data_IF_332620305145
#
_entry.id   IF_332620305145
#
_cell.length_a   1.000
_cell.length_b   1.000
_cell.length_c   1.000
_cell.angle_alpha   90.00
_cell.angle_beta   90.00
_cell.angle_gamma   90.00
#
_symmetry.space_group_name_H-M   'P 1'
#
loop_
_entity.id
_entity.type
_entity.pdbx_description
1 polymer ?
#
# COMPACT_ATOMS: atom_id res chain seq x y z
N UNK A 1 -6.62 22.40 -11.53
CA UNK A 1 -6.46 20.73 -11.32
C UNK A 1 -5.35 20.09 -12.16
N UNK A 2 -4.67 19.43 -10.98
CA UNK A 2 -2.57 18.98 -11.78
C UNK A 2 -3.75 17.61 -12.19
N UNK A 3 -4.80 16.95 -11.65
CA UNK A 3 -5.41 15.61 -12.19
C UNK A 3 -6.58 15.44 -12.65
N UNK A 4 -6.28 14.87 -14.12
CA UNK A 4 -8.29 14.67 -14.58
C UNK A 4 -8.35 13.81 -13.94
N UNK A 5 -7.64 12.70 -13.44
CA UNK A 5 -7.79 11.11 -12.97
C UNK A 5 -9.13 11.41 -11.87
N UNK A 6 -10.32 10.54 -11.81
CA UNK A 6 -11.21 9.96 -10.77
C UNK A 6 -10.37 10.04 -9.66
N UNK A 7 -10.81 11.06 -8.82
CA UNK A 7 -10.49 10.95 -7.12
C UNK A 7 -11.20 10.24 -6.68
N UNK A 8 -11.08 10.05 -5.75
CA UNK A 8 -10.88 9.42 -4.07
C UNK A 8 -10.64 9.74 -2.92
N UNK A 9 -11.24 9.68 -1.92
CA UNK A 9 -10.36 9.82 -0.19
C UNK A 9 -10.63 8.39 0.47
N UNK A 10 -9.73 8.31 0.90
CA UNK A 10 -9.39 7.11 2.13
C UNK A 10 -9.88 7.68 2.96
N UNK A 11 -10.81 5.94 4.20
CA UNK A 11 -11.20 7.09 5.25
C UNK A 11 -11.53 5.45 5.79
N UNK A 12 -11.44 5.49 7.45
CA UNK A 12 -12.03 4.11 8.36
C UNK A 12 -13.20 3.54 7.62
N UNK A 13 -13.73 2.41 8.17
CA UNK A 13 -15.13 2.27 8.42
C UNK A 13 -16.21 3.24 9.54
N UNK A 14 -16.48 4.03 9.39
CA UNK A 14 -17.14 5.18 10.50
C UNK A 14 -17.71 6.09 9.97
N UNK A 15 -19.19 6.39 10.56
CA UNK A 15 -20.04 7.06 9.74
C UNK A 15 -19.32 8.84 9.53
N UNK A 16 -18.77 9.24 11.19
CA UNK A 16 -18.25 10.37 11.25
C UNK A 16 -17.34 11.00 10.13
N UNK A 17 -16.68 10.07 9.52
CA UNK A 17 -14.96 10.05 9.00
C UNK A 17 -15.91 10.03 6.99
N UNK A 18 -16.87 9.06 6.96
CA UNK A 18 -17.20 9.50 5.77
C UNK A 18 -18.19 10.94 5.14
N UNK A 19 -19.01 11.28 6.63
CA UNK A 19 -19.61 12.52 5.79
C UNK A 19 -18.19 13.79 5.88
N UNK A 20 -17.39 13.93 6.82
CA UNK A 20 -16.00 14.70 6.40
C UNK A 20 -15.54 14.73 5.40
N UNK A 21 -15.47 13.11 4.50
CA UNK A 21 -15.13 13.31 2.99
C UNK A 21 -15.85 13.80 2.30
N UNK A 22 -17.35 13.15 2.31
CA UNK A 22 -18.84 13.81 1.72
C UNK A 22 -18.87 15.32 1.29
N UNK A 23 -18.66 15.90 2.75
CA UNK A 23 -18.50 17.25 2.69
C UNK A 23 -17.56 17.92 2.62
N UNK A 24 -16.66 17.44 1.88
CA UNK A 24 -15.70 17.86 1.20
C UNK A 24 -15.69 17.67 -0.22
N UNK A 25 -16.86 17.02 -1.17
CA UNK A 25 -17.41 16.80 -2.09
C UNK A 25 -16.87 15.93 -2.86
N UNK A 26 -16.11 14.83 -2.11
CA UNK A 26 -15.26 13.25 -2.61
C UNK A 26 -16.60 12.33 -2.53
N UNK A 27 -17.07 12.03 -4.22
CA UNK A 27 -18.25 10.91 -4.17
C UNK A 27 -17.77 9.51 -4.11
N UNK A 28 -16.30 9.31 -4.18
CA UNK A 28 -15.65 7.64 -4.08
C UNK A 28 -15.07 7.58 -3.00
N UNK A 29 -14.62 6.35 -2.18
CA UNK A 29 -14.22 6.12 -1.03
C UNK A 29 -13.03 5.15 -1.67
N UNK A 30 -11.92 4.69 -1.01
CA UNK A 30 -11.31 3.77 -0.37
C UNK A 30 -11.68 3.45 0.96
N UNK A 31 -12.20 2.03 1.55
CA UNK A 31 -12.37 2.08 3.09
C UNK A 31 -11.70 1.30 3.87
N UNK A 32 -10.52 1.86 5.16
CA UNK A 32 -9.56 0.71 5.61
C UNK A 32 -10.81 0.34 6.26
N UNK A 33 -10.74 -1.27 6.31
CA UNK A 33 -11.12 -2.31 7.22
C UNK A 33 -10.83 -2.15 8.28
N UNK A 34 -11.64 -2.35 9.13
CA UNK A 34 -11.55 -2.25 10.78
C UNK A 34 -10.61 -3.95 11.51
N UNK A 35 -10.15 -4.24 12.38
CA UNK A 35 -9.67 -5.31 12.82
C UNK A 35 -10.87 -5.84 13.23
N UNK A 36 -12.17 -5.59 13.84
CA UNK A 36 -13.55 -5.90 14.43
C UNK A 36 -14.39 -6.31 13.23
N UNK A 37 -14.77 -7.57 13.49
CA UNK A 37 -15.67 -8.19 12.45
C UNK A 37 -16.75 -7.22 12.45
N UNK A 38 -17.31 -6.45 10.96
CA UNK A 38 -18.65 -5.84 10.86
C UNK A 38 -18.82 -6.77 10.30
N UNK A 39 -20.27 -6.89 10.52
CA UNK A 39 -21.25 -7.66 9.26
C UNK A 39 -21.60 -6.44 8.18
N UNK A 40 -22.20 -7.81 7.03
CA UNK A 40 -22.50 -6.89 6.13
C UNK A 40 -23.69 -5.92 6.12
N UNK A 41 -24.80 -5.79 6.67
CA UNK A 41 -25.52 -4.67 7.15
C UNK A 41 -25.00 -3.58 7.20
N UNK A 42 -24.12 -3.62 8.71
CA UNK A 42 -23.26 -2.54 9.76
C UNK A 42 -22.59 -1.44 8.37
N UNK A 43 -22.29 -2.43 7.29
CA UNK A 43 -20.90 -1.46 6.38
C UNK A 43 -22.27 -1.08 5.23
N UNK A 44 -23.15 -1.65 4.56
CA UNK A 44 -24.13 -1.24 3.83
C UNK A 44 -25.08 0.30 4.85
N UNK A 45 -25.14 0.14 5.69
CA UNK A 45 -25.90 1.43 6.24
C UNK A 45 -25.40 2.32 6.60
N UNK A 46 -23.52 2.24 6.59
CA UNK A 46 -22.79 3.31 6.23
C UNK A 46 -22.96 4.05 4.99
N UNK A 47 -22.47 3.59 4.01
CA UNK A 47 -22.79 3.78 2.51
C UNK A 47 -24.20 4.29 2.56
N UNK A 48 -25.24 3.62 2.77
CA UNK A 48 -26.91 4.38 2.40
C UNK A 48 -26.94 5.98 3.12
N UNK A 49 -26.11 6.28 4.34
CA UNK A 49 -26.34 7.66 4.62
C UNK A 49 -26.05 8.69 4.51
N UNK A 50 -24.14 8.36 3.40
CA UNK A 50 -23.23 8.67 3.06
C UNK A 50 -23.92 9.20 1.05
N UNK A 51 -23.23 10.29 1.02
CA UNK A 51 -23.60 10.25 -0.91
C UNK A 51 -21.84 9.64 -1.15
N UNK A 52 -21.48 8.61 -0.71
CA UNK A 52 -20.46 8.42 -0.95
C UNK A 52 -20.05 6.73 -1.34
N UNK A 53 -19.23 6.10 -2.73
CA UNK A 53 -19.74 4.97 -3.13
C UNK A 53 -18.33 4.55 -3.17
N UNK A 54 -18.05 3.18 -2.13
CA UNK A 54 -16.92 2.68 -1.97
C UNK A 54 -16.07 2.10 -3.69
N UNK A 55 -14.98 2.69 -4.09
CA UNK A 55 -14.35 1.84 -4.98
C UNK A 55 -13.08 0.80 -4.70
N UNK A 56 -12.90 0.87 -3.14
CA UNK A 56 -12.14 0.05 -3.01
C UNK A 56 -12.42 -0.19 -0.97
N UNK A 57 -11.78 -1.99 -0.85
CA UNK A 57 -11.55 -2.25 0.46
C UNK A 57 -10.44 -2.13 0.75
N UNK A 58 -9.67 -1.64 1.87
CA UNK A 58 -8.02 -1.89 2.26
C UNK A 58 -7.80 -3.06 3.12
N UNK A 59 -7.61 -4.28 3.02
CA UNK A 59 -7.59 -5.11 4.23
C UNK A 59 -7.52 -4.32 5.38
N UNK A 60 -7.78 -5.27 6.62
CA UNK A 60 -7.61 -4.93 7.66
C UNK A 60 -6.03 -5.19 8.50
N UNK A 61 -5.77 -4.27 9.29
CA UNK A 61 -4.26 -3.96 9.81
C UNK A 61 -3.65 -5.35 9.87
N UNK A 62 -4.19 -6.71 10.53
CA UNK A 62 -3.87 -7.52 11.29
C UNK A 62 -3.74 -8.40 9.82
N UNK A 63 -4.76 -8.24 8.66
CA UNK A 63 -4.71 -9.29 7.28
C UNK A 63 -3.64 -8.74 6.38
N UNK A 64 -2.62 -9.59 7.07
CA UNK A 64 -1.01 -9.58 5.86
C UNK A 64 -1.00 -10.86 5.68
N UNK A 65 -0.03 -10.82 3.67
CA UNK A 65 0.67 -11.49 3.32
C UNK A 65 1.89 -11.92 3.54
N UNK A 66 2.53 -12.95 3.20
CA UNK A 66 3.97 -13.59 3.39
C UNK A 66 4.52 -13.97 4.71
N UNK A 67 3.53 -14.16 5.51
CA UNK A 67 3.63 -14.92 6.36
C UNK A 67 3.04 -15.91 6.90
N UNK A 68 3.45 -17.46 6.28
CA UNK A 68 2.51 -18.57 6.53
C UNK A 68 1.84 -18.55 7.62
N UNK A 69 2.40 -18.51 8.64
CA UNK A 69 1.95 -18.98 9.83
C UNK A 69 0.26 -17.85 10.21
N UNK A 70 0.58 -16.86 10.08
CA UNK A 70 -0.37 -15.97 9.84
C UNK A 70 -1.34 -15.97 9.19
N UNK A 71 -1.44 -16.49 7.78
CA UNK A 71 -2.04 -16.87 7.13
C UNK A 71 -3.82 -17.16 7.56
N UNK A 72 -4.86 -16.56 7.63
CA UNK A 72 -6.14 -17.03 7.64
C UNK A 72 -6.99 -16.88 6.45
N UNK A 73 -6.55 -17.70 5.95
CA UNK A 73 -8.05 -18.00 4.57
C UNK A 73 -9.62 -17.50 5.31
N UNK A 74 -9.82 -18.20 5.90
CA UNK A 74 -11.29 -18.25 6.59
C UNK A 74 -11.73 -16.00 6.83
N UNK A 75 -10.36 -15.97 7.35
CA UNK A 75 -10.84 -14.02 7.47
C UNK A 75 -10.38 -13.34 6.21
N UNK A 76 -10.37 -13.81 5.29
CA UNK A 76 -10.08 -13.08 4.30
C UNK A 76 -11.39 -13.39 3.47
N UNK A 77 -11.38 -15.00 3.16
CA UNK A 77 -12.91 -15.07 2.60
C UNK A 77 -14.35 -14.08 3.28
N UNK A 78 -14.35 -14.24 4.61
CA UNK A 78 -15.61 -13.27 5.45
C UNK A 78 -15.25 -12.13 4.81
N UNK A 79 -13.85 -11.39 4.57
CA UNK A 79 -14.18 -9.52 4.82
C UNK A 79 -14.77 -9.91 3.07
N UNK A 80 -14.40 -10.76 2.07
CA UNK A 80 -14.58 -10.68 0.85
C UNK A 80 -16.54 -10.61 0.24
N UNK A 81 -16.63 -12.19 0.95
CA UNK A 81 -17.78 -11.63 0.76
C UNK A 81 -18.67 -11.14 2.01
N UNK A 82 -18.38 -10.18 2.57
CA UNK A 82 -19.04 -8.69 3.57
C UNK A 82 -18.59 -7.56 2.20
N UNK A 83 -17.67 -7.78 1.71
CA UNK A 83 -17.59 -6.13 0.97
C UNK A 83 -18.29 -6.46 -0.71
N UNK A 84 -17.99 -7.59 -1.18
CA UNK A 84 -18.49 -7.97 -2.55
C UNK A 84 -20.03 -7.32 -2.85
N UNK A 85 -21.15 -7.05 -2.22
CA UNK A 85 -22.26 -6.78 -2.59
C UNK A 85 -22.26 -5.03 -2.14
N UNK A 86 -21.02 -4.64 -1.70
CA UNK A 86 -21.16 -3.22 -1.43
C UNK A 86 -20.52 -2.47 -2.77
N UNK A 87 -19.98 -2.73 -3.80
CA UNK A 87 -19.40 -2.77 -5.25
C UNK A 87 -20.75 -2.19 -6.19
N UNK A 88 -21.16 -0.85 -6.62
CA UNK A 88 -22.22 -0.57 -7.52
C UNK A 88 -21.57 -0.90 -9.00
N UNK A 89 -21.99 -2.37 -9.69
CA UNK A 89 -22.21 -2.69 -10.70
C UNK A 89 -20.81 -2.90 -11.58
N UNK A 90 -19.67 -2.34 -11.02
CA UNK A 90 -18.52 -2.96 -11.48
C UNK A 90 -17.49 -3.48 -10.35
N UNK A 91 -16.74 -4.09 -11.07
CA UNK A 91 -15.05 -5.13 -10.07
C UNK A 91 -15.43 -4.13 -9.20
N UNK A 92 -15.40 -4.53 -8.15
CA UNK A 92 -14.72 -3.84 -7.06
C UNK A 92 -13.08 -4.15 -6.61
N UNK A 93 -12.31 -3.24 -5.73
CA UNK A 93 -11.00 -3.42 -5.65
C UNK A 93 -10.57 -4.20 -3.96
N UNK A 94 -9.70 -5.10 -3.85
CA UNK A 94 -9.61 -5.41 -2.53
C UNK A 94 -8.37 -4.77 -2.17
N UNK A 95 -8.05 -3.98 -1.49
CA UNK A 95 -6.22 -4.25 -1.70
C UNK A 95 -5.67 -4.88 -0.17
N UNK A 96 -4.72 -5.66 -0.66
CA UNK A 96 -3.72 -6.63 -0.07
C UNK A 96 -2.54 -5.62 0.28
N UNK A 97 -2.06 -6.04 1.35
CA UNK A 97 -0.69 -5.57 1.81
C UNK A 97 0.26 -6.52 2.68
N UNK A 98 1.44 -6.31 2.74
CA UNK A 98 2.37 -7.50 3.50
C UNK A 98 3.02 -7.54 4.81
N UNK A 99 3.11 -8.10 5.67
CA UNK A 99 3.36 -8.40 6.85
C UNK A 99 5.05 -7.58 6.56
N UNK A 100 4.66 -7.01 7.85
CA UNK A 100 6.02 -6.50 8.54
C UNK A 100 6.74 -7.48 9.63
N UNK A 101 8.03 -8.15 9.42
CA UNK A 101 8.65 -8.44 10.36
C UNK A 101 9.69 -8.33 11.62
N UNK A 102 9.59 -8.80 12.84
CA UNK A 102 10.69 -8.14 13.53
C UNK A 102 12.54 -8.55 13.17
N UNK A 103 13.06 -8.06 13.44
CA UNK A 103 14.21 -7.66 13.24
C UNK A 103 14.92 -9.29 13.92
N UNK A 104 14.42 -9.34 15.02
CA UNK A 104 14.83 -10.86 16.03
C UNK A 104 14.45 -12.13 14.48
N UNK A 105 13.85 -12.15 13.99
CA UNK A 105 12.77 -13.28 13.11
C UNK A 105 13.91 -12.72 11.89
N UNK A 106 14.36 -11.90 11.53
CA UNK A 106 15.48 -11.87 10.44
C UNK A 106 16.68 -12.52 10.84
N UNK A 107 17.42 -11.98 12.05
CA UNK A 107 18.61 -12.82 12.39
C UNK A 107 18.64 -14.07 12.73
N UNK A 108 17.67 -14.55 13.48
CA UNK A 108 17.48 -15.97 13.73
C UNK A 108 17.21 -16.70 12.37
N UNK A 109 16.99 -16.64 10.90
CA UNK A 109 16.46 -16.60 9.59
C UNK A 109 18.25 -17.31 9.33
N UNK A 110 19.40 -16.13 9.47
CA UNK A 110 20.69 -16.03 8.88
C UNK A 110 21.08 -16.47 9.77
N UNK A 111 21.11 -16.51 11.34
CA UNK A 111 22.23 -17.17 12.28
C UNK A 111 22.09 -18.83 12.02
N UNK A 112 20.72 -19.14 11.48
CA UNK A 112 20.27 -20.87 11.42
C UNK A 112 21.65 -21.05 10.22
N UNK A 113 21.77 -19.94 9.41
CA UNK A 113 22.77 -20.28 8.09
C UNK A 113 23.79 -19.53 8.09
N UNK A 114 24.79 -19.49 9.08
CA UNK A 114 26.20 -18.58 9.25
C UNK A 114 27.02 -18.83 8.03
N UNK A 115 27.09 -19.15 7.24
CA UNK A 115 27.54 -19.50 6.09
C UNK A 115 26.71 -19.04 4.16
N UNK A 116 25.89 -18.94 4.01
CA UNK A 116 24.63 -18.78 3.50
C UNK A 116 25.12 -16.88 3.10
N UNK A 117 25.88 -16.65 2.14
CA UNK A 117 26.12 -14.89 1.98
C UNK A 117 24.62 -14.48 1.23
N UNK A 118 23.98 -14.92 0.74
CA UNK A 118 22.71 -15.33 -0.48
C UNK A 118 21.57 -15.33 0.35
N UNK A 119 21.61 -15.93 2.29
CA UNK A 119 20.55 -16.23 2.97
C UNK A 119 19.59 -15.17 3.10
N UNK A 120 19.69 -13.81 3.11
CA UNK A 120 18.84 -12.64 3.01
C UNK A 120 18.12 -12.30 1.79
N UNK A 121 18.81 -12.59 0.18
CA UNK A 121 18.29 -12.89 -0.63
C UNK A 121 17.12 -14.02 -0.58
N UNK A 122 17.48 -15.12 -0.05
CA UNK A 122 16.88 -16.26 0.04
C UNK A 122 15.37 -16.17 0.77
N UNK A 123 15.59 -15.13 2.08
CA UNK A 123 14.66 -14.86 2.89
C UNK A 123 13.48 -14.31 1.85
N UNK A 124 13.86 -13.04 1.23
CA UNK A 124 13.27 -12.68 0.05
C UNK A 124 12.03 -12.77 -0.25
N UNK A 125 13.52 -13.91 -1.60
CA UNK A 125 12.60 -14.76 -2.26
C UNK A 125 11.33 -15.68 -1.93
N UNK A 126 11.85 -16.09 -0.76
CA UNK A 126 10.88 -17.28 -0.27
C UNK A 126 9.58 -16.41 0.33
N UNK A 127 9.79 -15.34 0.78
CA UNK A 127 8.75 -14.03 1.32
C UNK A 127 7.82 -13.87 0.11
N UNK A 128 8.16 -13.48 -1.11
CA UNK A 128 7.58 -12.73 -2.34
C UNK A 128 6.95 -13.76 -3.06
N UNK A 129 7.63 -15.34 -2.96
CA UNK A 129 7.41 -16.89 -3.44
C UNK A 129 5.73 -16.93 -2.24
N UNK A 130 5.76 -16.68 -0.68
CA UNK A 130 4.64 -17.32 0.11
C UNK A 130 3.75 -15.99 -0.80
N UNK A 131 3.85 -14.70 -0.58
CA UNK A 131 3.11 -14.09 -0.99
C UNK A 131 2.07 -14.36 -2.03
N UNK A 132 2.66 -14.89 -3.27
CA UNK A 132 2.25 -15.17 -4.78
C UNK A 132 1.26 -16.40 -4.35
N UNK A 133 1.46 -17.52 -3.56
CA UNK A 133 1.01 -18.85 -3.04
C UNK A 133 -0.38 -18.00 -2.59
N UNK A 134 -0.35 -17.28 -1.43
CA UNK A 134 -1.22 -16.54 -0.87
C UNK A 134 -2.04 -15.88 -1.73
N UNK A 135 -1.61 -15.05 -2.96
CA UNK A 135 -2.78 -14.14 -3.69
C UNK A 135 -3.36 -15.17 -4.42
N UNK A 136 -2.61 -16.10 -5.08
CA UNK A 136 -3.11 -17.11 -5.75
C UNK A 136 -4.78 -17.87 -5.37
N UNK A 137 -4.47 -18.07 -3.67
CA UNK A 137 -5.67 -18.77 -3.38
C UNK A 137 -6.48 -17.52 -2.96
N UNK A 138 -6.02 -16.58 -3.08
CA UNK A 138 -7.40 -15.67 -2.26
C UNK A 138 -7.99 -15.00 -3.54
N UNK A 139 -7.60 -15.26 -4.74
CA UNK A 139 -7.88 -14.78 -6.22
C UNK A 139 -8.79 -15.76 -6.69
N UNK A 140 -8.92 -17.10 -6.20
CA UNK A 140 -9.65 -18.38 -6.36
C UNK A 140 -11.35 -17.86 -5.55
N UNK A 141 -11.12 -17.15 -4.29
CA UNK A 141 -12.31 -16.98 -3.54
C UNK A 141 -13.00 -15.61 -4.07
N UNK A 142 -11.89 -14.67 -4.53
CA UNK A 142 -11.96 -12.85 -4.80
C UNK A 142 -12.54 -13.08 -5.91
N UNK A 143 -12.15 -13.79 -7.08
CA UNK A 143 -12.56 -13.94 -8.61
C UNK A 143 -14.47 -14.09 -8.72
N UNK A 144 -15.02 -15.14 -8.25
CA UNK A 144 -16.29 -15.57 -8.42
C UNK A 144 -17.60 -14.45 -7.71
N UNK A 145 -16.64 -13.43 -6.69
CA UNK A 145 -17.28 -12.41 -6.12
C UNK A 145 -17.32 -11.01 -6.75
N UNK A 146 -16.77 -11.09 -8.41
CA UNK A 146 -16.47 -10.48 -8.63
C UNK A 146 -15.37 -8.78 -8.33
N UNK A 147 -14.50 -9.25 -7.24
CA UNK A 147 -13.45 -8.93 -6.29
C UNK A 147 -12.03 -8.88 -6.95
N UNK A 148 -11.44 -7.46 -7.51
CA UNK A 148 -9.80 -7.52 -8.18
C UNK A 148 -9.60 -7.60 -6.97
N UNK A 149 -8.05 -8.18 -6.73
CA UNK A 149 -7.11 -8.27 -5.68
C UNK A 149 -5.95 -6.79 -6.68
N UNK A 150 -5.84 -5.75 -5.17
CA UNK A 150 -4.85 -5.12 -5.65
C UNK A 150 -3.39 -5.19 -4.76
N UNK A 151 -2.50 -5.41 -4.92
CA UNK A 151 -1.03 -5.48 -3.76
C UNK A 151 -0.48 -3.77 -3.39
N UNK A 152 -0.32 -3.46 -2.40
CA UNK A 152 0.07 -2.55 -1.95
C UNK A 152 1.73 -2.59 -2.04
N UNK A 153 2.75 -1.63 -2.59
CA UNK A 153 4.02 -1.49 -2.15
C UNK A 153 4.11 -0.91 -0.80
N UNK A 154 4.96 -2.16 -0.02
CA UNK A 154 5.38 -1.46 1.16
C UNK A 154 6.24 -0.40 1.50
N UNK A 155 6.37 -0.22 2.59
CA UNK A 155 7.56 1.04 3.07
C UNK A 155 8.27 0.36 3.26
N UNK A 156 9.53 1.62 4.05
CA UNK A 156 10.49 0.68 4.83
C UNK A 156 10.29 -0.53 5.58
N UNK A 157 9.87 0.19 6.78
CA UNK A 157 9.49 -0.36 7.75
C UNK A 157 8.11 0.04 8.47
N UNK A 158 7.71 -1.10 9.28
CA UNK A 158 6.38 -0.57 9.33
C UNK A 158 6.53 0.97 10.85
N UNK A 159 5.40 0.73 11.46
CA UNK A 159 5.12 2.44 12.08
C UNK A 159 6.22 2.02 13.61
N UNK A 160 7.36 3.04 13.79
CA UNK A 160 7.92 2.98 15.19
C UNK A 160 9.03 2.27 14.40
N UNK A 161 9.79 1.53 12.93
CA UNK A 161 10.68 1.25 12.87
C UNK A 161 11.94 1.78 13.54
N UNK A 162 12.07 3.02 13.64
CA UNK A 162 13.04 3.42 14.65
C UNK A 162 13.36 3.51 15.70
N UNK A 163 12.18 3.20 16.23
CA UNK A 163 11.71 3.10 17.78
C UNK A 163 12.53 1.53 18.53
N UNK A 164 13.53 1.98 19.55
CA UNK A 164 14.19 0.69 20.16
C UNK A 164 13.25 -0.34 20.22
N UNK A 165 13.75 -1.59 20.56
CA UNK A 165 13.13 -2.49 20.26
C UNK A 165 11.78 -2.74 20.04
N UNK A 166 10.85 -2.22 19.25
CA UNK A 166 9.96 -1.78 18.55
C UNK A 166 9.87 -2.00 17.13
N UNK A 167 11.80 -1.84 16.90
CA UNK A 167 11.76 -2.44 15.32
C UNK A 167 10.88 -3.30 14.50
N UNK A 168 10.10 -3.15 13.46
CA UNK A 168 9.70 -4.04 12.46
C UNK A 168 9.89 -3.42 11.19
N UNK A 169 10.16 -4.37 10.14
CA UNK A 169 10.58 -4.11 9.13
C UNK A 169 9.77 -5.19 7.83
N UNK A 170 9.66 -4.11 6.53
CA UNK A 170 8.85 -4.86 5.24
C UNK A 170 10.02 -5.36 4.44
N UNK A 171 10.35 -6.99 4.15
CA UNK A 171 11.41 -7.48 4.07
C UNK A 171 11.49 -7.43 2.35
N UNK A 172 10.39 -7.50 1.72
CA UNK A 172 9.77 -7.14 0.49
C UNK A 172 8.62 -6.19 0.03
N UNK A 173 8.13 -6.28 -1.18
CA UNK A 173 7.00 -5.49 -2.11
C UNK A 173 7.95 -4.18 -1.91
N UNK A 174 8.71 -3.65 -1.71
CA UNK A 174 9.25 -2.16 -1.48
C UNK A 174 9.97 -1.70 -2.54
N UNK A 175 10.15 -2.72 -3.53
CA UNK A 175 10.64 -2.35 -5.22
C UNK A 175 9.94 -2.90 -6.35
N UNK A 176 10.66 -2.29 -7.22
CA UNK A 176 9.55 -2.57 -8.81
C UNK A 176 9.62 -4.30 -9.10
N UNK A 177 10.75 -4.67 -8.97
CA UNK A 177 11.18 -6.16 -8.97
C UNK A 177 10.07 -7.22 -8.16
N UNK A 178 9.85 -6.58 -7.08
CA UNK A 178 8.84 -7.81 -6.36
C UNK A 178 7.53 -7.72 -6.64
N UNK A 179 7.29 -6.33 -6.70
CA UNK A 179 6.30 -6.27 -7.28
C UNK A 179 5.39 -7.15 -8.87
N UNK A 180 6.92 -6.66 -9.57
CA UNK A 180 6.31 -6.95 -10.90
C UNK A 180 6.22 -8.36 -11.19
N UNK A 181 7.28 -9.27 -10.30
CA UNK A 181 7.16 -10.40 -9.86
C UNK A 181 6.31 -10.99 -9.53
N UNK A 182 5.50 -10.88 -8.50
CA UNK A 182 3.50 -10.69 -8.20
C UNK A 182 3.23 -11.09 -9.49
N UNK A 183 3.14 -9.58 -9.81
CA UNK A 183 1.87 -9.33 -10.98
C UNK A 183 2.06 -10.18 -12.23
N UNK A 184 3.12 -10.29 -12.12
CA UNK A 184 3.41 -11.52 -13.38
C UNK A 184 3.07 -12.81 -13.26
N UNK A 185 3.12 -13.36 -11.76
CA UNK A 185 2.69 -14.55 -11.13
C UNK A 185 1.13 -15.20 -11.11
N UNK A 186 0.39 -13.81 -10.63
CA UNK A 186 -0.97 -13.52 -10.36
C UNK A 186 -1.77 -12.50 -11.37
N UNK A 187 -3.01 -12.16 -11.17
CA UNK A 187 -3.59 -11.62 -11.75
C UNK A 187 -4.06 -10.56 -11.40
N UNK A 188 -3.52 -10.39 -10.09
CA UNK A 188 -3.28 -9.09 -9.05
C UNK A 188 -2.47 -7.90 -9.51
N UNK A 189 -3.31 -6.29 -9.59
CA UNK A 189 -2.53 -5.49 -10.05
C UNK A 189 -2.50 -4.58 -8.91
N UNK A 190 -1.06 -3.53 -9.00
CA UNK A 190 -0.74 -2.95 -7.97
C UNK A 190 -1.47 -1.40 -6.99
N UNK A 191 -1.88 -1.76 -6.33
CA UNK A 191 -2.34 0.18 -5.95
C UNK A 191 -0.81 0.86 -5.21
N UNK A 192 -0.48 1.48 -6.43
CA UNK A 192 1.23 2.36 -6.02
C UNK A 192 0.73 3.38 -4.77
N UNK A 193 1.63 3.29 -4.07
CA UNK A 193 1.50 4.33 -2.97
C UNK A 193 2.79 4.97 -2.92
N UNK A 194 2.77 5.92 -3.27
CA UNK A 194 3.87 7.54 -3.47
C UNK A 194 4.75 7.19 -2.24
N UNK A 195 3.65 7.66 -0.94
CA UNK A 195 4.76 8.05 0.24
C UNK A 195 5.32 6.48 0.27
N UNK A 196 5.18 5.69 0.32
CA UNK A 196 5.64 3.83 0.59
C UNK A 196 6.91 4.21 -0.77
N UNK A 197 6.71 4.71 -1.81
CA UNK A 197 7.51 4.56 -2.61
C UNK A 197 8.70 5.82 -2.47
N UNK A 198 8.35 7.07 -1.92
CA UNK A 198 9.27 7.61 -1.65
C UNK A 198 10.29 7.09 -0.22
N UNK A 199 9.73 7.38 0.07
CA UNK A 199 10.41 6.40 1.49
C UNK A 199 11.46 5.22 1.18
N UNK A 200 11.11 4.36 0.87
CA UNK A 200 12.39 3.51 -0.12
C UNK A 200 12.86 4.08 -0.81
N UNK A 201 13.08 4.72 -1.99
CA UNK A 201 13.78 5.44 -2.92
C UNK A 201 14.74 6.14 -2.13
N UNK A 202 14.29 6.67 -1.28
CA UNK A 202 15.33 8.01 -0.51
C UNK A 202 16.55 6.88 0.35
N UNK A 203 15.39 6.07 1.14
CA UNK A 203 16.09 5.18 2.14
C UNK A 203 17.51 4.83 1.50
N UNK A 204 17.13 3.77 0.47
CA UNK A 204 17.50 3.17 -0.49
C UNK A 204 19.04 4.24 -1.25
N UNK A 205 18.56 5.17 -1.82
CA UNK A 205 19.92 6.02 -2.31
C UNK A 205 20.53 6.80 -1.21
N UNK A 206 20.01 6.69 -0.06
CA UNK A 206 21.05 7.02 1.32
C UNK A 206 22.10 6.07 1.52
N UNK A 207 21.61 4.74 1.59
CA UNK A 207 22.32 3.53 1.70
C UNK A 207 23.68 3.10 0.71
N UNK A 208 23.04 3.16 -0.55
CA UNK A 208 24.23 3.57 -1.78
C UNK A 208 25.07 3.92 -1.72
N UNK A 209 25.21 5.62 -1.04
CA UNK A 209 25.80 6.51 -0.58
C UNK A 209 26.62 6.08 0.87
N UNK A 210 26.19 5.78 1.51
CA UNK A 210 26.73 5.64 2.96
C UNK A 210 26.98 3.73 3.25
N UNK A 211 27.01 3.29 2.47
CA UNK A 211 27.45 1.60 2.37
C UNK A 211 26.64 1.10 3.86
N UNK A 212 25.98 1.20 3.77
CA UNK A 212 24.79 0.83 5.21
C UNK A 212 23.99 -0.38 5.11
N UNK A 213 24.11 -1.55 5.74
CA UNK A 213 23.00 -2.52 6.03
C UNK A 213 21.63 -2.48 6.35
N UNK A 214 21.28 -1.11 7.06
CA UNK A 214 20.39 -0.66 8.18
C UNK A 214 18.81 -0.78 7.73
N UNK A 215 18.50 -2.03 6.76
CA UNK A 215 16.96 -2.10 6.39
C UNK A 215 16.70 -3.25 6.15
N UNK A 216 17.79 -4.29 6.04
CA UNK A 216 17.41 -5.92 5.52
C UNK A 216 17.60 -5.57 4.25
N UNK A 217 18.45 -4.86 3.46
CA UNK A 217 18.63 -4.63 2.17
C UNK A 217 19.82 -5.46 1.48
N UNK A 218 19.42 -5.95 0.70
CA UNK A 218 20.73 -7.08 -0.55
C UNK A 218 21.45 -5.68 -1.13
N UNK A 219 22.35 -5.94 -1.44
CA UNK A 219 23.31 -5.09 -2.58
C UNK A 219 23.09 -4.88 -3.69
N UNK A 220 22.14 -5.75 -4.40
CA UNK A 220 21.14 -5.90 -5.59
C UNK A 220 19.98 -4.84 -5.68
N UNK A 221 19.44 -4.45 -4.36
CA UNK A 221 18.39 -3.81 -4.02
C UNK A 221 19.31 -2.32 -3.86
N UNK A 222 20.20 -1.95 -3.10
CA UNK A 222 20.89 -1.24 -3.20
C UNK A 222 21.00 -0.47 -4.87
N UNK A 223 21.83 -0.60 -5.24
CA UNK A 223 22.88 -1.07 -6.47
C UNK A 223 21.84 -0.55 -7.87
N UNK A 224 20.61 -1.33 -7.70
CA UNK A 224 19.33 -1.07 -8.49
C UNK A 224 18.21 -0.15 -8.02
N UNK A 225 18.48 0.41 -6.93
CA UNK A 225 17.09 1.39 -6.88
C UNK A 225 17.02 2.57 -7.01
N UNK A 226 15.43 3.29 -7.28
CA UNK A 226 14.97 4.02 -8.08
C UNK A 226 15.86 5.21 -7.38
N UNK A 227 16.07 6.07 -7.94
CA UNK A 227 16.74 7.34 -6.94
C UNK A 227 15.03 7.96 -6.61
N UNK A 228 14.26 8.24 -6.91
CA UNK A 228 13.20 8.98 -6.67
C UNK A 228 11.54 7.84 -6.72
N UNK A 229 10.18 8.59 -6.66
CA UNK A 229 9.14 7.62 -6.25
C UNK A 229 8.28 8.07 -8.26
N UNK A 230 8.76 8.82 -8.84
CA UNK A 230 8.10 8.58 -9.79
C UNK A 230 8.87 7.80 -11.01
N UNK A 231 10.17 8.02 -10.63
CA UNK A 231 10.86 6.52 -11.94
C UNK A 231 10.29 5.28 -11.05
N UNK A 232 10.55 4.87 -9.95
CA UNK A 232 9.87 3.97 -9.33
C UNK A 232 8.74 3.52 -10.04
N UNK A 233 7.45 4.62 -9.93
CA UNK A 233 6.17 4.36 -10.93
C UNK A 233 6.16 4.17 -12.56
N UNK A 234 7.26 4.62 -13.30
CA UNK A 234 7.61 4.28 -14.45
C UNK A 234 7.99 2.80 -14.86
N UNK A 235 8.27 1.91 -13.53
CA UNK A 235 8.88 0.67 -14.16
C UNK A 235 7.59 0.00 -13.58
N UNK A 236 6.40 -0.11 -13.10
CA UNK A 236 5.18 -0.49 -12.63
C UNK A 236 4.15 0.15 -13.07
N UNK A 237 4.28 1.22 -13.88
CA UNK A 237 2.98 1.72 -14.18
C UNK A 237 1.54 1.06 -15.12
N UNK A 238 1.98 -0.32 -15.80
CA UNK A 238 1.44 -0.87 -16.58
C UNK A 238 0.68 -1.92 -16.26
N UNK A 239 1.22 -2.43 -14.73
CA UNK A 239 0.64 -2.84 -13.46
C UNK A 239 -0.22 -2.28 -12.47
N UNK A 240 -0.21 -0.98 -12.41
CA UNK A 240 -0.46 -0.21 -11.99
C UNK A 240 -2.62 -0.10 -11.85
N UNK A 241 -3.26 -0.12 -11.18
CA UNK A 241 -4.62 -0.28 -11.25
C UNK A 241 -5.12 1.11 -10.72
N UNK A 242 -4.60 1.75 -9.42
CA UNK A 242 -4.90 3.02 -8.31
C UNK A 242 -3.67 3.60 -8.07
N UNK A 243 -3.71 4.53 -7.78
CA UNK A 243 -2.54 5.49 -6.95
C UNK A 243 -2.84 5.78 -5.65
N UNK A 244 -2.40 5.41 -4.70
CA UNK A 244 -2.36 6.21 -3.24
C UNK A 244 -1.24 7.83 -3.16
N UNK A 245 -1.95 8.48 -3.60
CA UNK A 245 -1.15 10.38 -3.93
C UNK A 245 -0.71 10.87 -2.27
N UNK A 246 0.34 11.03 -2.06
CA UNK A 246 0.13 11.76 -0.44
C UNK A 246 2.52 11.84 -0.64
N UNK A 247 2.46 12.63 0.33
CA UNK A 247 4.04 12.53 0.45
C UNK A 247 4.58 11.57 1.54
N UNK A 248 5.68 11.99 1.79
CA UNK A 248 6.53 11.75 2.92
C UNK A 248 7.76 11.85 3.13
N UNK A 249 8.26 12.13 4.45
CA UNK A 249 9.02 13.10 5.16
C UNK A 249 9.91 11.20 4.77
N UNK A 250 11.06 11.76 3.61
CA UNK A 250 12.53 10.82 3.84
C UNK A 250 12.41 9.24 4.73
N UNK A 251 12.72 9.35 5.72
CA UNK A 251 12.89 8.15 6.79
C UNK A 251 11.43 7.96 7.43
N UNK A 252 10.23 8.70 7.32
CA UNK A 252 9.41 8.83 8.58
C UNK A 252 8.61 8.38 8.17
N UNK A 253 8.40 6.82 8.62
CA UNK A 253 7.08 5.77 8.73
C UNK A 253 5.62 6.09 10.05
N UNK A 254 6.25 7.63 10.72
CA UNK A 254 5.20 7.79 12.05
C UNK A 254 4.49 8.13 11.59
N UNK A 255 2.58 8.61 11.72
CA UNK A 255 1.76 9.11 11.40
C UNK A 255 2.01 10.24 11.36
N UNK A 256 2.66 11.20 11.61
CA UNK A 256 3.12 12.44 11.48
C UNK A 256 3.56 12.95 10.15
N UNK A 257 4.70 12.18 9.83
CA UNK A 257 5.43 11.93 8.53
C UNK A 257 5.73 11.40 7.26
N UNK A 258 4.55 9.91 7.50
CA UNK A 258 3.61 9.34 6.27
C UNK A 258 2.56 10.38 5.94
N UNK A 259 1.91 10.28 4.42
CA UNK A 259 0.60 10.39 3.71
C UNK A 259 0.22 11.88 4.27
N UNK A 260 1.31 13.17 4.11
CA UNK A 260 1.45 14.11 4.72
C UNK A 260 0.91 14.66 3.22
N UNK A 261 0.57 16.06 2.85
CA UNK A 261 0.26 17.24 1.70
C UNK A 261 1.49 17.43 1.58
N UNK A 262 1.66 17.43 -0.05
CA UNK A 262 3.34 17.93 -0.62
C UNK A 262 3.27 18.91 -0.28
N UNK A 263 4.96 19.03 -0.17
CA UNK A 263 5.43 20.21 0.37
C UNK A 263 5.84 21.11 -1.23
N UNK A 264 5.67 22.09 -1.05
CA UNK A 264 6.24 23.04 -2.28
C UNK A 264 7.63 22.86 -2.94
N UNK A 265 8.24 22.12 -2.18
CA UNK A 265 9.39 21.73 -2.81
C UNK A 265 9.39 20.50 -3.43
N UNK A 266 8.55 19.74 -3.24
CA UNK A 266 8.13 18.66 -4.14
C UNK A 266 7.10 18.71 -4.91
N UNK A 267 6.47 19.72 -5.31
CA UNK A 267 6.38 20.05 -6.52
C UNK A 267 7.10 19.85 -7.87
N UNK A 268 8.04 20.00 -8.55
CA UNK A 268 8.24 19.21 -9.26
C UNK A 268 8.07 17.97 -9.69
N UNK A 269 8.24 16.94 -8.86
CA UNK A 269 8.49 15.77 -8.88
C UNK A 269 7.07 15.25 -8.69
N UNK A 270 5.93 15.78 -8.19
CA UNK A 270 4.51 15.45 -8.26
C UNK A 270 4.06 15.63 -10.06
N UNK A 271 4.78 17.10 -10.31
CA UNK A 271 4.35 17.57 -12.06
C UNK A 271 4.90 16.36 -12.92
N UNK A 272 6.44 16.17 -12.65
CA UNK A 272 6.83 14.80 -13.22
C UNK A 272 5.53 13.87 -13.61
N UNK A 273 5.30 13.35 -12.08
CA UNK A 273 4.65 12.30 -11.86
C UNK A 273 3.33 12.42 -12.80
N UNK A 274 2.51 13.42 -12.79
CA UNK A 274 1.26 13.54 -13.10
C UNK A 274 1.45 13.94 -14.77
N UNK A 275 2.20 14.14 -14.96
CA UNK A 275 2.36 13.86 -17.21
C UNK A 275 2.60 12.18 -17.36
N UNK A 276 2.52 11.56 -16.45
CA UNK A 276 2.85 9.96 -16.82
C UNK A 276 1.80 9.05 -16.31
N UNK A 277 0.73 10.05 -15.39
CA UNK A 277 -0.35 9.33 -15.08
C UNK A 277 -0.84 8.93 -15.85
N UNK A 278 -2.16 7.43 -16.00
CA UNK A 278 -2.88 7.24 -16.85
C UNK A 278 -3.99 7.76 -16.46
N UNK A 279 -4.53 8.71 -17.00
CA UNK A 279 -5.81 9.23 -16.68
C UNK A 279 -7.01 8.64 -16.54
N UNK A 280 -7.15 7.53 -16.69
CA UNK A 280 -7.94 6.34 -15.99
C UNK A 280 -7.78 5.48 -14.80
N UNK A 281 -6.68 5.67 -14.06
CA UNK A 281 -6.67 5.12 -13.11
C UNK A 281 -7.21 6.14 -11.79
N UNK A 282 -7.93 5.36 -10.84
CA UNK A 282 -8.25 6.42 -9.56
C UNK A 282 -6.84 7.05 -8.73
N UNK A 283 -7.01 8.51 -8.44
CA UNK A 283 -6.19 9.05 -7.61
C UNK A 283 -6.76 9.18 -6.03
N UNK A 284 -6.64 8.33 -5.37
CA UNK A 284 -6.61 8.25 -3.81
C UNK A 284 -6.13 9.37 -3.14
N UNK A 285 -6.56 9.95 -2.30
CA UNK A 285 -5.77 11.00 -1.21
C UNK A 285 -6.11 10.15 -0.10
N UNK A 286 -5.33 9.63 1.13
CA UNK A 286 -4.83 8.99 1.68
C UNK A 286 -4.22 9.43 3.18
N UNK A 287 -5.84 10.28 3.38
CA UNK A 287 -5.89 11.14 4.89
C UNK A 287 -6.80 10.12 5.65
N UNK A 288 -6.64 10.43 7.02
CA UNK A 288 -7.26 9.88 8.04
C UNK A 288 -7.77 10.91 8.94
N UNK A 289 -7.50 12.64 8.30
CA UNK A 289 -8.40 13.82 8.86
C UNK A 289 -9.25 14.49 8.44
N UNK A 290 -9.73 15.34 8.20
CA UNK A 290 -10.58 16.60 7.69
C UNK A 290 -9.61 17.62 7.11
N UNK A 291 -8.56 17.92 8.17
CA UNK A 291 -7.54 19.45 7.71
C UNK A 291 -6.68 18.48 6.64
N UNK A 292 -6.04 17.40 7.12
CA UNK A 292 -4.95 17.09 6.21
C UNK A 292 -5.96 16.77 4.71
N UNK A 293 -6.78 16.11 4.92
CA UNK A 293 -7.55 16.05 3.74
C UNK A 293 -7.52 17.25 2.89
N UNK A 294 -8.23 18.25 3.17
CA UNK A 294 -8.53 19.92 2.85
C UNK A 294 -7.15 20.27 2.18
N UNK A 295 -6.53 19.59 3.24
CA UNK A 295 -4.51 20.13 2.47
C UNK A 295 -3.73 19.71 1.68
N UNK A 296 -4.23 18.31 1.20
CA UNK A 296 -3.97 17.46 0.15
C UNK A 296 -4.92 18.19 -1.35
N UNK A 297 -6.14 18.00 -1.27
CA UNK A 297 -6.95 18.66 -1.85
C UNK A 297 -6.56 20.76 -2.84
N UNK A 298 -6.09 21.01 -1.74
CA UNK A 298 -5.30 22.15 -2.12
C UNK A 298 -4.72 22.01 -3.30
N UNK A 299 -3.19 21.11 -2.85
CA UNK A 299 -2.22 21.05 -3.58
C UNK A 299 -2.33 20.32 -5.35
N UNK A 300 -3.85 19.90 -4.65
CA UNK A 300 -3.93 19.40 -6.54
C UNK A 300 -5.00 20.46 -7.35
N UNK A 301 -5.51 21.30 -6.78
CA UNK A 301 -6.36 22.26 -7.60
C UNK A 301 -5.65 23.08 -7.57
N UNK A 302 -4.45 23.86 -7.41
CA UNK A 302 -3.30 25.03 -7.47
C UNK A 302 -2.56 24.23 -8.73
#
# INVERSE_FOLDING_TARGET
MLFSNPTAAQTEAELHQLHQVADQGFKRTVIQLPSSRYNREELLNLFRITDTKPIAFRAPRELTLGKAKNFNEEAWSYWFHTVASLYPDDAGHFICHGSAVTLGELFEFLDQRPRNFNALHDYKTQYVETVIDQLKRLEAIARPLGIRLLLENAPMGAPAYFEPGKGRICPALRTPRHLLRVTEATETRICFDAAHARITSNVFTYMHRSRSLFAAATEKEILNATRDWPQFYQQIKEQTAMVRLSYAVSWGDTPQSLHIPFPETAYPELLEFAETLNPRIPVVLPSTTEKNLREMMKTFVN
#
